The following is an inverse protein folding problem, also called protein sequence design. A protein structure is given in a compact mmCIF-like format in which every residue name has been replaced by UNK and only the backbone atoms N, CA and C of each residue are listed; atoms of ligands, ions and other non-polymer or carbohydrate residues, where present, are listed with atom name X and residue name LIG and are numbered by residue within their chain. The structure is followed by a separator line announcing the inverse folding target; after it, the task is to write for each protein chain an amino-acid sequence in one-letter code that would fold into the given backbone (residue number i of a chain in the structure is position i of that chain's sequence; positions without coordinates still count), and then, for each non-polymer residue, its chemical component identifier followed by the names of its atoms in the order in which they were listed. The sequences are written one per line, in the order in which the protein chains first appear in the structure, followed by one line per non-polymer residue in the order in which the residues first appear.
data_IF_305071162744
#
_entry.id   IF_305071162744
#
_cell.length_a   1.000
_cell.length_b   1.000
_cell.length_c   1.000
_cell.angle_alpha   90.00
_cell.angle_beta   90.00
_cell.angle_gamma   90.00
#
_symmetry.space_group_name_H-M   'P 1'
#
loop_
_entity.id
_entity.type
_entity.pdbx_description
1 polymer ?
#
# COMPACT_ATOMS: atom_id res chain seq x y z
N UNK A 1 28.74 -33.14 6.61
CA UNK A 1 27.42 -32.30 6.86
C UNK A 1 26.53 -33.40 7.26
N UNK A 2 26.09 -34.69 6.70
CA UNK A 2 25.05 -35.19 7.01
C UNK A 2 24.81 -35.78 8.28
N UNK A 3 26.10 -36.22 9.41
CA UNK A 3 25.95 -36.88 10.45
C UNK A 3 25.52 -35.05 11.51
N UNK A 4 25.87 -34.34 10.97
CA UNK A 4 25.77 -33.38 11.61
C UNK A 4 24.15 -32.48 12.00
N UNK A 5 23.74 -32.96 10.90
CA UNK A 5 21.99 -32.87 9.93
C UNK A 5 21.31 -33.70 10.79
N UNK A 6 21.79 -35.27 11.28
CA UNK A 6 21.19 -36.38 11.64
C UNK A 6 20.84 -35.86 13.64
N UNK A 7 22.24 -35.12 13.88
CA UNK A 7 22.13 -34.84 15.28
C UNK A 7 21.49 -33.74 15.56
N UNK A 8 21.19 -32.59 14.64
CA UNK A 8 20.37 -31.40 14.76
C UNK A 8 18.51 -32.16 14.73
N UNK A 9 18.53 -32.99 14.10
CA UNK A 9 17.10 -33.47 13.80
C UNK A 9 16.98 -34.29 15.27
N UNK A 10 17.71 -35.08 15.62
CA UNK A 10 17.90 -35.81 16.88
C UNK A 10 17.25 -35.06 18.17
N UNK A 11 18.04 -33.96 18.42
CA UNK A 11 18.07 -33.02 19.57
C UNK A 11 16.54 -32.29 19.27
N UNK A 12 16.42 -31.93 18.06
CA UNK A 12 15.01 -31.41 17.71
C UNK A 12 13.57 -32.24 18.03
N UNK A 13 14.01 -33.40 17.38
CA UNK A 13 12.66 -34.72 17.98
C UNK A 13 12.63 -34.44 19.56
N UNK A 14 14.06 -34.75 19.91
CA UNK A 14 13.63 -34.74 21.92
C UNK A 14 12.94 -33.49 21.94
N UNK A 15 13.71 -32.44 21.54
CA UNK A 15 12.65 -30.71 22.29
C UNK A 15 11.96 -30.82 22.29
N UNK A 16 10.99 -30.91 20.99
CA UNK A 16 9.56 -31.32 20.56
C UNK A 16 8.79 -32.35 21.44
N UNK A 17 9.13 -33.55 21.40
CA UNK A 17 8.26 -35.04 21.63
C UNK A 17 8.12 -34.88 23.22
N UNK A 18 9.40 -34.53 23.89
CA UNK A 18 9.45 -34.63 25.62
C UNK A 18 9.97 -33.25 26.26
N UNK A 19 10.88 -32.33 25.75
CA UNK A 19 11.06 -30.93 26.76
C UNK A 19 9.65 -30.05 26.69
N UNK A 20 9.20 -29.69 25.43
CA UNK A 20 8.44 -28.79 25.20
C UNK A 20 6.67 -29.10 26.01
N UNK A 21 6.62 -30.71 25.52
CA UNK A 21 5.72 -30.49 26.37
C UNK A 21 5.56 -31.08 28.50
N UNK A 22 6.67 -31.52 28.44
CA UNK A 22 7.16 -31.32 29.87
C UNK A 22 7.32 -29.73 30.03
N UNK A 23 7.82 -28.76 29.59
CA UNK A 23 7.63 -27.51 29.99
C UNK A 23 6.38 -26.45 29.95
N UNK A 24 5.91 -27.08 29.34
CA UNK A 24 4.47 -26.59 29.32
C UNK A 24 3.22 -26.80 30.33
N UNK A 25 3.17 -28.40 30.82
CA UNK A 25 2.85 -29.00 31.94
C UNK A 25 3.73 -28.40 33.30
N UNK A 26 4.45 -28.10 33.15
CA UNK A 26 5.07 -27.24 34.14
C UNK A 26 4.64 -25.51 34.80
N UNK A 27 4.05 -24.97 33.48
CA UNK A 27 3.64 -23.73 33.66
C UNK A 27 2.65 -22.88 34.53
N UNK A 28 3.19 -22.30 35.77
CA UNK A 28 1.91 -21.78 36.52
C UNK A 28 1.21 -21.08 36.03
N UNK A 29 0.43 -21.82 35.11
CA UNK A 29 -0.96 -21.04 34.30
C UNK A 29 -2.55 -20.79 35.79
N UNK A 30 -2.58 -19.70 35.88
CA UNK A 30 -3.69 -19.11 37.21
C UNK A 30 -5.27 -19.83 35.94
N UNK A 31 -6.21 -20.35 36.61
CA UNK A 31 -7.52 -20.85 36.18
C UNK A 31 -8.42 -19.63 35.99
N UNK A 32 -7.89 -18.47 36.45
CA UNK A 32 -9.04 -17.23 36.38
C UNK A 32 -8.20 -15.66 35.98
N UNK A 33 -8.61 -14.99 35.16
CA UNK A 33 -8.05 -13.95 34.30
C UNK A 33 -7.29 -13.19 35.84
N UNK A 34 -8.12 -13.01 36.87
CA UNK A 34 -7.26 -12.11 38.42
C UNK A 34 -6.13 -12.80 38.76
N UNK A 35 -6.39 -14.44 38.84
CA UNK A 35 -4.83 -15.16 39.08
C UNK A 35 -3.40 -14.50 38.60
N UNK A 36 -3.51 -14.18 37.39
CA UNK A 36 -2.55 -13.05 36.58
C UNK A 36 -1.62 -12.25 37.58
N UNK A 37 -2.56 -11.39 38.34
CA UNK A 37 -2.48 -10.23 39.27
C UNK A 37 -1.44 -10.87 40.08
N UNK A 38 -1.91 -11.95 40.94
CA UNK A 38 -1.09 -12.62 42.10
C UNK A 38 0.37 -13.55 42.22
N UNK A 39 0.51 -13.55 40.89
CA UNK A 39 1.96 -14.50 40.35
C UNK A 39 3.40 -13.66 40.91
N UNK A 40 3.82 -14.64 41.22
CA UNK A 40 5.37 -14.12 42.01
C UNK A 40 6.44 -13.84 40.76
N UNK A 41 7.73 -13.36 40.72
CA UNK A 41 8.28 -13.04 39.94
C UNK A 41 8.97 -14.40 39.27
N UNK A 42 8.98 -15.35 40.58
CA UNK A 42 9.54 -16.71 40.24
C UNK A 42 9.04 -17.62 38.78
N UNK A 43 7.36 -17.18 38.66
CA UNK A 43 6.34 -17.67 38.12
C UNK A 43 6.48 -16.81 36.63
N UNK A 44 6.64 -15.77 36.77
CA UNK A 44 6.69 -14.85 35.46
C UNK A 44 7.73 -15.31 34.97
N UNK A 45 8.70 -15.37 35.41
CA UNK A 45 10.17 -15.92 34.69
C UNK A 45 9.79 -17.16 34.17
N UNK A 46 9.39 -18.34 34.46
CA UNK A 46 8.66 -19.61 33.85
C UNK A 46 7.72 -19.12 32.76
N UNK A 47 6.69 -18.48 32.95
CA UNK A 47 6.06 -17.84 31.63
C UNK A 47 6.91 -17.32 30.75
N UNK A 48 7.97 -16.39 31.12
CA UNK A 48 8.02 -15.66 29.75
C UNK A 48 8.70 -15.89 28.50
N UNK A 49 9.11 -17.43 28.05
CA UNK A 49 9.81 -18.28 27.09
C UNK A 49 8.24 -17.87 26.13
N UNK A 50 7.29 -18.57 26.93
CA UNK A 50 6.07 -18.90 26.14
C UNK A 50 5.48 -17.36 25.91
N UNK A 51 5.28 -16.46 26.39
CA UNK A 51 4.86 -15.16 26.27
C UNK A 51 5.36 -14.55 24.76
N UNK A 52 6.85 -14.69 25.28
CA UNK A 52 7.87 -14.17 24.32
C UNK A 52 7.83 -14.85 23.43
N UNK A 53 7.52 -15.75 23.01
CA UNK A 53 7.44 -16.38 21.77
C UNK A 53 6.03 -16.39 20.67
N UNK A 54 5.15 -16.53 21.77
CA UNK A 54 3.56 -15.81 21.23
C UNK A 54 3.64 -14.22 20.89
N UNK A 55 4.04 -14.03 21.54
CA UNK A 55 4.32 -12.39 21.29
C UNK A 55 4.82 -11.81 19.74
N UNK A 56 6.44 -12.78 19.73
CA UNK A 56 6.76 -12.58 18.72
C UNK A 56 6.17 -13.10 17.32
N UNK A 57 5.56 -13.99 17.34
CA UNK A 57 4.51 -14.55 16.41
C UNK A 57 3.36 -13.49 16.17
N UNK A 58 2.70 -13.24 16.99
CA UNK A 58 1.86 -12.36 16.56
C UNK A 58 2.36 -10.61 16.14
N UNK A 59 3.56 -10.66 16.33
CA UNK A 59 4.09 -9.19 15.73
C UNK A 59 4.73 -9.86 13.79
N UNK A 60 5.15 -11.02 13.87
CA UNK A 60 5.66 -11.59 12.56
C UNK A 60 4.02 -11.68 11.58
N UNK A 61 3.27 -11.91 12.24
CA UNK A 61 1.85 -12.66 11.65
C UNK A 61 1.07 -11.35 11.56
N UNK A 62 1.64 -10.23 12.09
CA UNK A 62 0.93 -8.84 11.62
C UNK A 62 1.65 -7.95 10.55
N UNK A 63 2.78 -8.30 10.62
CA UNK A 63 3.69 -7.56 9.75
C UNK A 63 3.74 -8.37 8.62
N UNK A 64 3.21 -9.67 8.67
CA UNK A 64 3.31 -10.22 7.19
C UNK A 64 1.84 -9.67 6.64
N UNK A 65 1.23 -10.14 7.31
CA UNK A 65 -0.35 -9.33 6.76
C UNK A 65 -0.03 -8.03 6.06
N UNK A 66 0.22 -7.07 6.80
CA UNK A 66 0.48 -5.61 6.46
C UNK A 66 1.00 -5.57 5.28
N UNK A 67 2.18 -6.18 5.11
CA UNK A 67 2.62 -6.71 3.70
C UNK A 67 1.68 -7.25 2.19
N UNK A 68 1.67 -8.10 3.02
CA UNK A 68 0.05 -8.89 2.01
C UNK A 68 -1.02 -7.51 1.27
N UNK A 69 -1.57 -7.16 2.81
CA UNK A 69 -2.54 -6.52 2.39
C UNK A 69 -1.61 -4.88 1.40
N UNK A 70 -0.84 -4.61 1.65
CA UNK A 70 0.22 -3.41 0.86
C UNK A 70 0.29 -3.81 -0.74
N UNK A 71 0.87 -4.91 -0.78
CA UNK A 71 0.71 -5.68 -2.08
C UNK A 71 -0.67 -5.90 -3.10
N UNK A 72 -1.78 -5.81 -2.32
CA UNK A 72 -3.11 -6.65 -2.53
C UNK A 72 -3.68 -4.14 -3.36
N UNK A 73 -3.00 -3.93 -2.57
CA UNK A 73 -3.48 -1.96 -2.57
C UNK A 73 -2.68 -1.53 -4.06
N UNK A 74 -1.39 -1.96 -3.36
CA UNK A 74 -0.36 -1.35 -4.51
C UNK A 74 -0.67 -2.13 -6.23
N UNK A 75 -1.48 -3.52 -5.87
CA UNK A 75 -1.90 -4.10 -7.38
C UNK A 75 -3.48 -2.88 -7.83
N UNK A 76 -3.71 -2.09 -7.45
CA UNK A 76 -4.37 -0.98 -7.88
C UNK A 76 -3.46 -0.23 -8.47
N UNK A 77 -2.87 -1.12 -9.89
CA UNK A 77 -1.86 -0.54 -10.82
C UNK A 77 -3.05 0.98 -11.28
N UNK A 78 -2.12 1.71 -11.12
CA UNK A 78 -2.77 3.62 -11.55
C UNK A 78 -3.31 3.52 -12.93
N UNK A 79 -4.91 3.34 -12.71
CA UNK A 79 -5.92 3.53 -13.64
C UNK A 79 -5.56 4.46 -14.07
N UNK A 80 -5.22 4.64 -15.10
CA UNK A 80 -4.72 5.93 -16.06
C UNK A 80 -5.77 6.54 -16.73
N UNK A 81 -6.15 7.50 -15.81
CA UNK A 81 -7.18 8.39 -15.84
C UNK A 81 -7.37 9.16 -17.37
N UNK A 82 -8.77 8.58 -18.05
CA UNK A 82 -8.40 8.55 -19.53
C UNK A 82 -9.09 10.21 -19.54
N UNK A 83 -7.85 11.27 -19.70
CA UNK A 83 -8.28 12.94 -19.45
C UNK A 83 -9.39 12.95 -20.57
N UNK A 84 -9.21 12.86 -22.29
CA UNK A 84 -9.77 12.75 -22.96
C UNK A 84 -10.96 12.19 -23.49
N UNK A 85 -12.17 12.53 -23.53
CA UNK A 85 -12.96 11.87 -23.54
C UNK A 85 -13.65 11.73 -25.42
N UNK A 86 -14.19 13.00 -25.58
CA UNK A 86 -14.30 13.39 -26.90
C UNK A 86 -13.94 13.56 -27.87
N UNK A 87 -12.65 14.39 -27.78
CA UNK A 87 -11.72 15.27 -28.85
C UNK A 87 -11.20 13.99 -29.73
N UNK A 88 -11.50 13.93 -31.30
CA UNK A 88 -9.92 13.31 -31.88
C UNK A 88 -10.19 11.91 -31.97
N UNK A 89 -11.19 10.88 -30.96
CA UNK A 89 -11.15 9.35 -30.23
C UNK A 89 -10.86 8.58 -31.77
N UNK A 90 -10.79 9.15 -33.18
CA UNK A 90 -10.15 8.42 -33.95
C UNK A 90 -8.76 8.15 -34.42
N UNK A 91 -7.87 9.48 -33.89
CA UNK A 91 -6.68 9.42 -33.68
C UNK A 91 -6.00 8.82 -32.56
N UNK A 92 -4.84 7.65 -32.77
CA UNK A 92 -4.32 7.52 -31.74
C UNK A 92 -3.43 8.30 -30.69
N UNK A 93 -2.90 9.48 -31.44
CA UNK A 93 -2.30 10.61 -30.87
C UNK A 93 -3.20 11.81 -31.35
N UNK A 94 -3.48 12.66 -30.93
CA UNK A 94 -3.88 14.20 -31.10
C UNK A 94 -3.13 14.93 -31.03
N UNK A 95 -2.57 15.90 -32.06
CA UNK A 95 -1.56 16.88 -32.29
C UNK A 95 -2.39 18.30 -33.15
N UNK A 96 -2.25 18.70 -32.50
CA UNK A 96 -2.93 20.16 -33.43
C UNK A 96 -1.53 20.89 -33.47
N UNK A 97 -1.39 21.96 -34.80
CA UNK A 97 -0.28 22.45 -34.94
C UNK A 97 -0.68 24.30 -34.87
N UNK A 98 -0.01 24.87 -34.42
CA UNK A 98 -0.03 26.78 -34.34
C UNK A 98 0.92 26.97 -35.27
N UNK A 99 0.45 27.93 -36.13
CA UNK A 99 1.23 28.90 -37.22
C UNK A 99 1.96 29.91 -35.91
N UNK A 100 3.62 29.83 -36.61
CA UNK A 100 4.32 30.43 -36.23
C UNK A 100 4.16 32.07 -35.96
N UNK A 101 3.48 32.75 -37.07
CA UNK A 101 3.10 34.08 -36.98
C UNK A 101 1.33 34.06 -36.62
N UNK A 102 0.82 34.97 -35.49
CA UNK A 102 -0.18 34.77 -34.67
C UNK A 102 -0.70 36.34 -34.98
N UNK A 103 -1.50 36.87 -35.50
CA UNK A 103 -2.30 37.87 -35.17
C UNK A 103 -2.36 38.59 -33.84
N UNK A 104 -3.27 37.86 -32.73
CA UNK A 104 -3.79 37.99 -31.83
C UNK A 104 -2.47 37.19 -30.91
N UNK A 105 -3.03 37.78 -29.31
CA UNK A 105 -2.74 36.87 -28.41
C UNK A 105 -3.98 35.61 -28.16
N UNK A 106 -3.81 34.39 -28.14
CA UNK A 106 -4.37 33.05 -28.64
C UNK A 106 -4.24 32.31 -27.41
N UNK A 107 -5.49 31.77 -26.67
CA UNK A 107 -4.94 30.70 -26.20
C UNK A 107 -5.44 29.50 -26.30
N UNK A 108 -4.65 28.37 -25.71
CA UNK A 108 -4.81 27.30 -26.31
C UNK A 108 -5.13 26.18 -25.05
N UNK A 109 -6.21 24.99 -25.39
CA UNK A 109 -6.88 24.41 -23.99
C UNK A 109 -5.45 23.25 -23.85
N UNK A 110 -5.45 22.87 -22.47
CA UNK A 110 -4.84 21.83 -21.59
C UNK A 110 -5.66 20.93 -21.17
N UNK A 111 -7.27 20.98 -21.22
CA UNK A 111 -8.08 20.50 -20.14
C UNK A 111 -9.22 19.54 -20.62
N UNK A 112 -8.87 19.66 -22.04
CA UNK A 112 -9.20 18.64 -23.05
C UNK A 112 -11.34 18.59 -23.08
N UNK A 113 -11.82 19.83 -22.81
CA UNK A 113 -13.17 20.21 -22.11
C UNK A 113 -13.18 21.24 -23.50
N UNK A 114 -12.85 22.03 -24.19
CA UNK A 114 -12.77 22.89 -25.03
C UNK A 114 -13.99 22.33 -25.88
N UNK A 115 -14.83 23.54 -26.25
CA UNK A 115 -15.62 22.65 -27.53
C UNK A 115 -15.21 23.46 -29.08
N UNK A 116 -14.05 24.52 -28.81
CA UNK A 116 -13.33 24.85 -29.55
C UNK A 116 -11.78 24.99 -29.76
N UNK A 117 -11.98 23.32 -29.53
CA UNK A 117 -10.12 22.92 -29.29
C UNK A 117 -9.68 22.62 -30.61
N UNK A 118 -8.68 23.16 -30.85
CA UNK A 118 -7.56 22.99 -29.97
C UNK A 118 -7.62 24.48 -28.78
N UNK A 119 -8.61 26.21 -29.33
CA UNK A 119 -8.78 26.62 -28.38
C UNK A 119 -9.03 26.53 -27.31
N UNK A 120 -9.11 27.95 -26.16
CA UNK A 120 -9.51 27.65 -25.06
C UNK A 120 -10.93 28.48 -24.90
N UNK A 121 -12.02 27.87 -24.82
CA UNK A 121 -13.30 28.85 -24.38
C UNK A 121 -13.71 29.05 -22.96
N UNK A 122 -13.07 28.28 -21.97
CA UNK A 122 -13.08 28.23 -20.72
C UNK A 122 -13.78 27.22 -20.26
N UNK A 123 -13.84 26.53 -20.88
CA UNK A 123 -14.82 25.35 -19.98
C UNK A 123 -13.68 24.56 -19.14
N UNK A 124 -12.32 25.04 -18.98
CA UNK A 124 -11.55 24.63 -18.19
C UNK A 124 -12.20 25.13 -16.38
N UNK A 125 -13.26 26.12 -16.43
CA UNK A 125 -13.28 26.35 -15.12
C UNK A 125 -14.96 25.67 -14.82
N UNK A 126 -15.37 25.26 -15.39
CA UNK A 126 -16.31 24.24 -14.76
C UNK A 126 -15.79 22.87 -14.38
N UNK A 127 -15.00 22.58 -15.09
CA UNK A 127 -14.07 21.21 -14.90
C UNK A 127 -13.57 21.27 -13.59
N UNK A 128 -12.70 22.50 -13.50
CA UNK A 128 -12.41 22.61 -11.98
C UNK A 128 -12.60 22.67 -10.97
N UNK A 129 -14.20 23.24 -10.66
CA UNK A 129 -15.28 23.37 -9.92
C UNK A 129 -15.87 22.34 -9.45
N UNK A 130 -15.89 21.51 -10.52
CA UNK A 130 -16.57 19.94 -10.91
C UNK A 130 -15.54 18.96 -9.72
N UNK A 131 -14.55 19.07 -10.29
CA UNK A 131 -13.52 17.81 -10.13
C UNK A 131 -12.93 18.21 -8.98
N UNK A 132 -12.62 19.94 -8.75
CA UNK A 132 -11.62 20.25 -7.70
C UNK A 132 -10.18 20.49 -8.26
N UNK A 133 -10.29 20.70 -9.56
CA UNK A 133 -8.52 20.94 -10.28
C UNK A 133 -8.47 21.98 -10.61
N UNK A 134 -7.20 22.53 -11.16
CA UNK A 134 -6.27 23.45 -10.95
C UNK A 134 -6.20 23.95 -12.14
N UNK A 135 -6.53 22.87 -13.63
CA UNK A 135 -5.88 23.40 -14.75
C UNK A 135 -6.12 24.68 -15.69
N UNK A 136 -5.28 25.30 -16.35
CA UNK A 136 -5.91 26.33 -17.45
C UNK A 136 -5.32 26.16 -18.72
N UNK A 137 -5.39 27.57 -19.78
CA UNK A 137 -5.45 27.31 -20.84
C UNK A 137 -3.69 27.86 -20.85
N UNK A 138 -2.81 27.36 -21.80
CA UNK A 138 -1.51 28.13 -22.50
C UNK A 138 -1.93 29.36 -23.33
N UNK A 139 -1.30 30.76 -22.39
CA UNK A 139 -1.41 31.67 -23.30
C UNK A 139 -0.27 31.84 -24.43
N UNK A 140 -0.55 32.14 -24.90
CA UNK A 140 0.44 31.97 -26.00
C UNK A 140 0.35 34.12 -26.93
N UNK A 141 1.06 34.70 -26.68
CA UNK A 141 1.48 35.97 -27.16
C UNK A 141 1.57 36.26 -28.81
N UNK A 142 0.71 37.11 -29.11
CA UNK A 142 1.62 37.27 -30.51
C UNK A 142 2.53 37.52 -31.62
N UNK A 143 3.12 37.22 -32.69
CA UNK A 143 4.76 37.27 -32.74
C UNK A 143 4.54 38.02 -34.28
#
# INVERSE_FOLDING_TARGET
MAAFLDAAVERLQVAITRDVPAYLKGLPLPKTAQGFLGLDTGDWVKLAPLLGTLIVVHLLSVFALSQLLGVIAAKGGANQVQINHNIKKTLAKVVDYVPEKREDKTAYCRCWKSKTFPHCDGSHNAHNKESGDNIGPLMVPKS
#
